data_IF_084801793898
#
_entry.id   IF_084801793898
#
_cell.length_a   1.000
_cell.length_b   1.000
_cell.length_c   1.000
_cell.angle_alpha   90.00
_cell.angle_beta   90.00
_cell.angle_gamma   90.00
#
_symmetry.space_group_name_H-M   'P 1'
#
loop_
_entity.id
_entity.type
_entity.pdbx_description
1 polymer ?
2 polymer ?
3 non-polymer ?
4 non-polymer ?
5 non-polymer ?
6 non-polymer ?
7 non-polymer ?
8 water ?
#
# COMPACT_ATOMS: atom_id res chain seq x y z
N UNK A 2 18.24 11.56 18.92
CA UNK A 2 16.94 10.92 19.20
C UNK A 2 16.06 10.77 17.95
N UNK A 3 15.42 9.61 17.91
CA UNK A 3 14.67 9.19 16.72
C UNK A 3 13.45 10.06 16.38
N UNK A 4 12.87 10.71 17.40
CA UNK A 4 11.68 11.54 17.17
C UNK A 4 11.99 12.86 16.46
N UNK A 5 13.25 13.34 16.53
CA UNK A 5 13.62 14.56 15.82
C UNK A 5 14.41 14.24 14.58
N UNK A 6 13.89 14.61 13.43
CA UNK A 6 14.62 14.48 12.18
C UNK A 6 15.02 13.00 11.91
N UNK A 7 14.18 12.10 12.41
CA UNK A 7 14.44 10.65 12.22
C UNK A 7 15.80 10.22 12.83
N UNK A 8 16.32 10.99 13.81
CA UNK A 8 17.61 10.63 14.38
C UNK A 8 18.79 10.77 13.44
N UNK A 9 18.60 11.43 12.29
CA UNK A 9 19.54 11.56 11.21
C UNK A 9 19.61 10.29 10.31
N UNK A 10 18.80 9.26 10.61
CA UNK A 10 18.80 7.97 9.89
C UNK A 10 18.08 8.16 8.54
N UNK A 11 18.60 7.52 7.55
CA UNK A 11 17.88 7.45 6.25
C UNK A 11 16.62 6.63 6.39
N UNK A 12 16.65 5.55 7.14
CA UNK A 12 15.49 4.62 7.26
C UNK A 12 15.14 4.48 8.74
N UNK A 13 15.42 3.40 9.43
CA UNK A 13 14.83 3.12 10.68
C UNK A 13 15.77 3.51 11.80
N UNK A 14 15.24 3.77 12.96
CA UNK A 14 16.03 4.43 14.07
C UNK A 14 15.58 3.77 15.35
N UNK A 15 16.52 3.36 16.19
CA UNK A 15 16.25 2.86 17.58
C UNK A 15 17.01 3.71 18.58
N UNK A 16 16.33 4.11 19.67
CA UNK A 16 17.03 4.76 20.81
C UNK A 16 17.52 3.63 21.75
N UNK A 17 18.68 3.85 22.37
CA UNK A 17 19.22 3.00 23.44
C UNK A 17 19.50 3.91 24.68
N UNK A 18 19.69 3.29 25.86
CA UNK A 18 19.90 4.10 27.09
C UNK A 18 21.24 4.87 26.99
N UNK A 19 21.18 6.17 27.25
CA UNK A 19 22.32 7.06 27.09
C UNK A 19 21.99 8.04 25.98
N UNK A 20 22.98 8.82 25.55
CA UNK A 20 22.83 9.57 24.31
C UNK A 20 23.15 8.58 23.13
N UNK A 21 22.51 7.38 23.10
CA UNK A 21 22.83 6.39 22.01
C UNK A 21 21.69 6.13 21.05
N UNK A 22 22.05 6.00 19.78
CA UNK A 22 21.03 5.82 18.72
C UNK A 22 21.62 4.78 17.76
N UNK A 23 20.81 3.90 17.13
CA UNK A 23 21.35 3.02 16.10
C UNK A 23 20.34 3.15 14.94
N UNK A 24 20.87 3.40 13.78
CA UNK A 24 20.04 3.33 12.54
C UNK A 24 20.09 1.98 12.00
N UNK A 25 19.00 1.62 11.31
CA UNK A 25 18.92 0.33 10.70
C UNK A 25 18.29 0.50 9.29
N UNK A 26 18.39 -0.55 8.51
CA UNK A 26 17.93 -0.50 7.10
C UNK A 26 17.02 -1.72 6.88
N UNK A 27 16.08 -1.53 5.94
CA UNK A 27 15.18 -2.61 5.55
C UNK A 27 16.00 -3.72 4.91
N UNK A 28 15.42 -4.94 4.87
CA UNK A 28 16.01 -5.97 4.13
C UNK A 28 16.30 -5.52 2.70
N UNK A 29 17.39 -5.99 2.08
CA UNK A 29 17.79 -5.55 0.83
C UNK A 29 18.63 -4.25 0.74
N UNK A 30 18.95 -3.80 1.93
CA UNK A 30 19.83 -2.60 2.14
C UNK A 30 20.86 -2.96 3.19
N UNK A 31 21.99 -2.21 3.15
CA UNK A 31 22.99 -2.30 4.23
C UNK A 31 23.27 -0.88 4.67
N UNK A 32 23.71 -0.76 5.91
CA UNK A 32 24.03 0.56 6.54
C UNK A 32 25.49 0.89 6.25
N UNK A 33 25.71 2.09 5.76
CA UNK A 33 27.09 2.56 5.46
C UNK A 33 27.78 2.94 6.81
N UNK A 34 29.08 3.16 6.61
CA UNK A 34 29.96 3.51 7.77
C UNK A 34 29.65 4.84 8.38
N UNK A 35 28.89 5.73 7.76
CA UNK A 35 28.38 6.92 8.37
C UNK A 35 27.39 6.63 9.49
N UNK A 36 26.86 5.37 9.52
CA UNK A 36 25.94 4.99 10.52
C UNK A 36 24.48 5.41 10.28
N UNK A 37 24.26 6.08 9.16
CA UNK A 37 22.92 6.66 8.85
C UNK A 37 22.41 6.22 7.50
N UNK A 38 23.27 6.09 6.52
CA UNK A 38 22.83 5.90 5.12
C UNK A 38 22.64 4.42 4.83
N UNK A 39 21.67 4.16 3.90
CA UNK A 39 21.34 2.78 3.55
C UNK A 39 21.64 2.60 2.05
N UNK A 40 22.30 1.56 1.60
CA UNK A 40 22.58 1.37 0.21
C UNK A 40 22.02 -0.04 -0.21
N UNK A 41 21.37 -0.10 -1.39
CA UNK A 41 20.87 -1.41 -1.78
C UNK A 41 21.92 -2.51 -1.90
N UNK A 42 21.54 -3.72 -1.55
CA UNK A 42 22.37 -4.87 -1.67
C UNK A 42 21.86 -5.93 -2.65
N UNK A 43 20.72 -5.58 -3.21
CA UNK A 43 20.03 -6.48 -4.20
C UNK A 43 19.66 -5.61 -5.39
N UNK A 44 19.23 -6.31 -6.48
CA UNK A 44 18.93 -5.65 -7.68
C UNK A 44 17.58 -4.83 -7.57
N UNK A 45 16.66 -5.40 -6.83
CA UNK A 45 15.30 -4.80 -6.73
C UNK A 45 14.86 -4.54 -5.35
N UNK A 46 15.60 -3.65 -4.63
CA UNK A 46 15.21 -3.30 -3.34
C UNK A 46 13.82 -2.67 -3.19
N UNK A 47 13.18 -2.89 -2.09
CA UNK A 47 11.82 -2.32 -1.89
C UNK A 47 11.85 -0.81 -2.07
N UNK A 48 10.80 -0.22 -2.58
CA UNK A 48 10.60 1.19 -2.51
C UNK A 48 11.42 1.99 -3.48
N UNK A 49 12.12 1.38 -4.39
CA UNK A 49 12.82 2.10 -5.47
C UNK A 49 12.26 1.75 -6.77
N UNK A 50 12.33 2.65 -7.72
CA UNK A 50 11.69 2.47 -9.04
C UNK A 50 12.74 2.24 -10.05
N UNK A 51 12.99 1.01 -10.53
CA UNK A 51 14.10 0.70 -11.41
C UNK A 51 14.27 1.63 -12.60
N UNK A 52 13.17 1.97 -13.28
CA UNK A 52 13.36 2.74 -14.52
C UNK A 52 13.81 4.15 -14.19
N UNK A 53 13.51 4.66 -13.01
CA UNK A 53 14.00 5.99 -12.56
C UNK A 53 15.38 5.90 -11.97
N UNK A 54 15.74 4.80 -11.32
CA UNK A 54 17.07 4.64 -10.73
C UNK A 54 18.10 4.45 -11.83
N UNK A 55 17.70 3.86 -12.93
CA UNK A 55 18.56 3.68 -14.10
C UNK A 55 18.63 4.93 -14.97
N UNK A 56 17.61 5.77 -14.94
CA UNK A 56 17.66 7.09 -15.59
C UNK A 56 18.71 8.05 -14.94
N UNK A 57 19.04 7.82 -13.66
CA UNK A 57 19.97 8.67 -12.87
C UNK A 57 21.36 8.05 -12.59
N UNK A 58 21.58 6.76 -12.92
CA UNK A 58 22.91 6.10 -12.78
C UNK A 58 23.95 6.65 -13.79
N UNK B 1 -9.36 6.70 -9.92
CA UNK B 1 -8.67 7.99 -9.52
C UNK B 1 -9.28 9.15 -10.36
N UNK B 2 -9.76 10.14 -9.66
CA UNK B 2 -10.30 11.40 -10.23
C UNK B 2 -9.25 12.47 -10.16
N UNK B 3 -9.00 13.09 -11.31
CA UNK B 3 -8.13 14.26 -11.37
C UNK B 3 -6.65 13.95 -11.26
N UNK B 4 -6.27 12.73 -11.58
CA UNK B 4 -4.84 12.40 -11.59
C UNK B 4 -4.26 12.39 -12.97
N UNK B 5 -3.23 11.57 -13.18
CA UNK B 5 -2.59 11.36 -14.44
C UNK B 5 -2.22 9.93 -14.67
N UNK B 6 -1.92 9.56 -15.87
CA UNK B 6 -1.47 8.21 -16.15
C UNK B 6 -0.13 8.04 -15.38
N UNK B 7 0.01 6.92 -14.67
CA UNK B 7 1.31 6.57 -14.06
C UNK B 7 2.15 6.01 -15.15
N UNK B 8 3.29 6.64 -15.55
CA UNK B 8 4.09 6.08 -16.60
C UNK B 8 4.44 4.62 -16.31
N UNK B 9 4.34 3.77 -17.30
CA UNK B 9 4.54 2.34 -17.15
C UNK B 9 5.84 2.09 -16.36
N UNK B 10 5.73 1.31 -15.30
CA UNK B 10 6.93 0.94 -14.51
C UNK B 10 7.14 1.86 -13.37
N UNK B 11 6.46 3.00 -13.29
CA UNK B 11 6.64 3.95 -12.20
C UNK B 11 5.85 3.71 -10.92
N UNK B 12 4.98 2.71 -10.99
CA UNK B 12 4.15 2.30 -9.85
C UNK B 12 4.29 0.74 -9.71
N UNK B 13 5.52 0.23 -9.53
CA UNK B 13 5.79 -1.17 -9.80
C UNK B 13 5.27 -2.14 -8.69
N UNK B 14 4.83 -1.58 -7.62
CA UNK B 14 4.21 -2.23 -6.50
C UNK B 14 2.70 -2.39 -6.64
N UNK B 15 2.10 -1.69 -7.63
CA UNK B 15 0.66 -1.74 -7.77
C UNK B 15 0.20 -3.15 -8.19
N UNK B 16 -0.83 -3.61 -7.52
CA UNK B 16 -1.49 -4.90 -7.82
C UNK B 16 -2.88 -4.59 -8.37
N UNK B 17 -3.29 -5.48 -9.27
CA UNK B 17 -4.74 -5.54 -9.70
C UNK B 17 -5.25 -6.86 -9.21
N UNK B 18 -6.35 -6.81 -8.51
CA UNK B 18 -7.07 -8.02 -8.06
C UNK B 18 -8.30 -8.29 -8.97
N UNK B 19 -8.38 -9.52 -9.40
CA UNK B 19 -9.47 -10.01 -10.28
C UNK B 19 -10.24 -11.08 -9.56
N UNK B 20 -11.56 -11.14 -9.86
CA UNK B 20 -12.38 -12.30 -9.45
C UNK B 20 -13.20 -12.72 -10.69
N UNK B 21 -13.10 -14.02 -11.03
CA UNK B 21 -13.51 -14.51 -12.45
C UNK B 21 -13.11 -13.58 -13.74
N UNK B 22 -11.91 -13.05 -13.71
CA UNK B 22 -11.42 -12.11 -14.67
C UNK B 22 -11.85 -10.66 -14.54
N UNK B 23 -12.77 -10.32 -13.64
CA UNK B 23 -13.29 -9.00 -13.50
C UNK B 23 -12.50 -8.23 -12.44
N UNK B 24 -12.37 -6.94 -12.70
CA UNK B 24 -11.67 -6.09 -11.75
C UNK B 24 -12.39 -6.06 -10.44
N UNK B 25 -11.68 -6.32 -9.34
CA UNK B 25 -12.22 -6.33 -7.98
C UNK B 25 -11.73 -5.12 -7.21
N UNK B 26 -10.42 -4.90 -7.19
CA UNK B 26 -9.76 -3.94 -6.30
C UNK B 26 -8.33 -3.83 -6.71
N UNK B 27 -7.66 -2.88 -6.03
CA UNK B 27 -6.19 -2.79 -6.05
C UNK B 27 -5.56 -3.52 -4.90
N UNK B 28 -4.23 -3.41 -4.89
CA UNK B 28 -3.43 -3.90 -3.75
C UNK B 28 -2.04 -3.36 -3.94
N UNK B 29 -1.20 -3.72 -2.94
CA UNK B 29 0.18 -3.29 -2.90
C UNK B 29 1.08 -4.48 -2.63
N UNK B 30 2.05 -4.68 -3.45
CA UNK B 30 3.05 -5.74 -3.22
C UNK B 30 4.05 -5.24 -2.12
N UNK B 31 4.22 -6.04 -1.08
CA UNK B 31 5.24 -5.68 -0.05
C UNK B 31 6.34 -6.71 0.03
N UNK B 32 6.20 -7.90 -0.50
CA UNK B 32 7.25 -8.89 -0.63
C UNK B 32 6.95 -9.74 -1.84
N UNK B 33 7.76 -10.72 -2.21
CA UNK B 33 7.43 -11.52 -3.35
C UNK B 33 6.25 -12.38 -3.27
N UNK B 34 5.72 -12.63 -2.05
CA UNK B 34 4.50 -13.40 -1.89
C UNK B 34 3.36 -12.72 -1.17
N UNK B 35 3.55 -11.47 -0.76
CA UNK B 35 2.59 -10.83 0.13
C UNK B 35 2.10 -9.52 -0.47
N UNK B 36 0.77 -9.40 -0.51
CA UNK B 36 0.07 -8.21 -1.00
C UNK B 36 -0.84 -7.66 0.06
N UNK B 37 -0.86 -6.34 0.24
CA UNK B 37 -1.77 -5.68 1.17
C UNK B 37 -2.92 -5.11 0.38
N UNK B 38 -4.13 -5.32 0.82
CA UNK B 38 -5.30 -4.73 0.15
C UNK B 38 -6.28 -4.29 1.25
N UNK B 39 -7.55 -4.06 0.88
CA UNK B 39 -8.60 -3.62 1.79
C UNK B 39 -9.49 -4.79 2.08
N UNK B 40 -9.88 -4.96 3.35
CA UNK B 40 -10.77 -6.06 3.74
C UNK B 40 -12.11 -6.04 2.99
N UNK B 41 -12.65 -4.84 2.79
CA UNK B 41 -14.02 -4.77 2.19
C UNK B 41 -14.07 -5.33 0.82
N UNK B 42 -12.96 -5.39 0.11
CA UNK B 42 -12.91 -5.97 -1.21
C UNK B 42 -13.39 -7.39 -1.23
N UNK B 43 -13.41 -8.06 -0.06
CA UNK B 43 -13.75 -9.43 0.00
C UNK B 43 -15.11 -9.70 0.63
N UNK B 44 -15.88 -8.67 0.84
CA UNK B 44 -17.18 -8.82 1.60
C UNK B 44 -18.14 -9.75 0.84
N UNK B 45 -18.06 -9.80 -0.48
CA UNK B 45 -19.09 -10.58 -1.25
C UNK B 45 -18.55 -11.70 -2.04
N UNK B 46 -17.36 -12.17 -1.70
CA UNK B 46 -16.77 -13.24 -2.41
C UNK B 46 -17.48 -14.56 -2.09
N UNK B 47 -17.82 -15.27 -3.13
CA UNK B 47 -18.49 -16.57 -3.02
C UNK B 47 -17.48 -17.67 -3.26
N UNK B 48 -16.81 -17.59 -4.41
CA UNK B 48 -15.78 -18.54 -4.73
C UNK B 48 -14.35 -17.96 -4.46
N UNK B 49 -13.88 -18.35 -3.30
CA UNK B 49 -12.58 -17.89 -2.80
C UNK B 49 -11.46 -18.41 -3.65
N UNK B 50 -11.69 -19.36 -4.55
CA UNK B 50 -10.65 -20.03 -5.30
C UNK B 50 -10.37 -19.41 -6.64
N UNK B 51 -11.15 -18.37 -7.04
CA UNK B 51 -10.99 -17.70 -8.33
C UNK B 51 -10.46 -16.24 -8.16
N UNK B 52 -9.73 -16.00 -7.09
CA UNK B 52 -9.12 -14.66 -6.89
C UNK B 52 -7.72 -14.65 -7.46
N UNK B 53 -7.42 -13.68 -8.30
CA UNK B 53 -6.14 -13.57 -8.96
C UNK B 53 -5.55 -12.20 -8.68
N UNK B 54 -4.23 -12.17 -8.40
CA UNK B 54 -3.46 -10.93 -8.33
C UNK B 54 -2.57 -10.77 -9.51
N UNK B 55 -2.55 -9.61 -10.16
CA UNK B 55 -1.72 -9.35 -11.28
C UNK B 55 -0.75 -8.19 -10.87
N UNK B 56 0.51 -8.51 -11.15
CA UNK B 56 1.62 -7.58 -10.94
C UNK B 56 2.15 -7.17 -12.33
N UNK B 57 2.75 -5.99 -12.41
CA UNK B 57 3.33 -5.53 -13.64
C UNK B 57 2.27 -5.08 -14.65
N UNK B 58 1.10 -4.81 -14.16
CA UNK B 58 0.02 -4.39 -15.09
C UNK B 58 0.15 -2.92 -15.32
N UNK B 59 -0.34 -2.47 -16.49
CA UNK B 59 -0.34 -1.05 -16.83
C UNK B 59 -1.61 -0.67 -17.63
N UNK B 60 -1.63 -1.22 -18.82
CA UNK B 60 -2.80 -0.99 -19.74
C UNK B 60 -3.58 -2.27 -19.82
N UNK B 61 -4.79 -2.19 -19.28
CA UNK B 61 -5.67 -3.37 -19.27
C UNK B 61 -6.18 -3.89 -20.62
N UNK B 62 -5.94 -3.13 -21.64
CA UNK B 62 -6.41 -3.50 -22.98
C UNK B 62 -5.43 -4.39 -23.66
N UNK B 63 -4.17 -4.51 -23.19
CA UNK B 63 -3.18 -5.18 -23.95
C UNK B 63 -2.32 -6.05 -23.05
N UNK B 64 -1.73 -7.05 -23.62
CA UNK B 64 -0.71 -7.86 -22.96
C UNK B 64 0.60 -7.46 -23.51
N UNK B 65 1.55 -7.05 -22.63
CA UNK B 65 2.88 -6.70 -23.11
C UNK B 65 3.97 -7.61 -22.61
N UNK B 66 3.65 -8.61 -21.79
CA UNK B 66 4.63 -9.56 -21.30
C UNK B 66 5.30 -9.22 -19.97
N UNK B 67 5.01 -8.05 -19.44
CA UNK B 67 5.56 -7.63 -18.11
C UNK B 67 4.60 -8.11 -16.99
N UNK B 68 3.34 -8.51 -17.31
CA UNK B 68 2.38 -8.88 -16.29
C UNK B 68 2.74 -10.23 -15.74
N UNK B 69 2.43 -10.43 -14.46
CA UNK B 69 2.61 -11.70 -13.79
C UNK B 69 1.37 -11.93 -12.95
N UNK B 70 0.69 -13.02 -13.23
CA UNK B 70 -0.52 -13.35 -12.51
C UNK B 70 -0.27 -14.47 -11.54
N UNK B 71 -0.91 -14.37 -10.37
CA UNK B 71 -0.84 -15.38 -9.34
C UNK B 71 -2.17 -15.64 -8.69
N UNK B 72 -2.41 -16.88 -8.32
CA UNK B 72 -3.53 -17.17 -7.48
C UNK B 72 -3.34 -16.69 -6.11
N UNK B 73 -4.44 -16.19 -5.53
CA UNK B 73 -4.44 -15.77 -4.12
C UNK B 73 -4.71 -16.99 -3.25
N UNK B 74 -3.75 -17.42 -2.44
CA UNK B 74 -3.83 -18.60 -1.57
C UNK B 74 -4.47 -18.32 -0.25
N UNK B 75 -4.31 -17.11 0.31
CA UNK B 75 -4.86 -16.81 1.65
C UNK B 75 -5.24 -15.37 1.61
N UNK B 76 -6.37 -15.04 2.25
CA UNK B 76 -6.84 -13.65 2.46
C UNK B 76 -7.01 -13.54 3.93
N UNK B 77 -6.19 -12.75 4.58
CA UNK B 77 -6.19 -12.58 6.02
C UNK B 77 -6.75 -11.23 6.41
N UNK B 78 -7.79 -11.23 7.25
CA UNK B 78 -8.49 -10.02 7.68
C UNK B 78 -8.48 -9.91 9.20
N UNK B 79 -8.33 -8.73 9.77
CA UNK B 79 -8.36 -8.60 11.21
C UNK B 79 -9.72 -9.00 11.77
N UNK B 80 -9.66 -9.60 12.95
CA UNK B 80 -10.89 -9.99 13.65
C UNK B 80 -11.82 -8.82 13.94
N UNK B 81 -11.26 -7.64 14.02
CA UNK B 81 -12.00 -6.40 14.35
C UNK B 81 -12.76 -5.80 13.17
N UNK B 82 -12.44 -6.23 11.95
CA UNK B 82 -13.15 -5.74 10.78
C UNK B 82 -14.55 -6.32 10.72
N UNK B 83 -15.53 -5.45 10.47
CA UNK B 83 -16.92 -5.86 10.31
C UNK B 83 -17.36 -5.65 8.87
N UNK B 84 -17.79 -6.71 8.19
CA UNK B 84 -18.20 -6.52 6.79
C UNK B 84 -19.16 -5.36 6.55
N UNK B 85 -18.89 -4.61 5.49
CA UNK B 85 -19.70 -3.43 5.10
C UNK B 85 -19.37 -2.14 5.78
N UNK B 86 -18.27 -2.12 6.56
CA UNK B 86 -17.86 -0.91 7.29
C UNK B 86 -16.45 -0.53 6.90
N UNK B 87 -15.99 0.58 7.49
CA UNK B 87 -14.74 1.21 7.15
C UNK B 87 -13.62 0.86 8.11
N UNK B 88 -13.94 0.65 9.39
CA UNK B 88 -12.84 0.55 10.37
C UNK B 88 -12.08 -0.76 10.17
N UNK B 89 -10.79 -0.73 10.33
CA UNK B 89 -9.93 -1.90 10.17
C UNK B 89 -9.94 -2.50 8.75
N UNK B 90 -10.00 -1.61 7.77
CA UNK B 90 -10.17 -2.03 6.43
C UNK B 90 -8.81 -2.37 5.76
N UNK B 91 -8.38 -3.57 6.07
CA UNK B 91 -7.07 -4.07 5.61
C UNK B 91 -7.14 -5.57 5.44
N UNK B 92 -6.42 -6.05 4.43
CA UNK B 92 -6.28 -7.49 4.21
C UNK B 92 -4.90 -7.79 3.80
N UNK B 93 -4.35 -8.91 4.24
CA UNK B 93 -3.05 -9.40 3.84
C UNK B 93 -3.27 -10.62 2.99
N UNK B 94 -2.72 -10.65 1.79
CA UNK B 94 -2.96 -11.67 0.84
C UNK B 94 -1.67 -12.42 0.58
N UNK B 95 -1.73 -13.74 0.69
CA UNK B 95 -0.59 -14.57 0.33
C UNK B 95 -0.76 -15.12 -1.05
N UNK B 96 0.22 -14.96 -1.95
CA UNK B 96 0.18 -15.50 -3.26
C UNK B 96 0.56 -17.01 -3.24
N UNK B 97 0.04 -17.73 -4.22
CA UNK B 97 0.30 -19.18 -4.35
C UNK B 97 1.78 -19.46 -4.66
N UNK B 98 2.39 -18.57 -5.39
CA UNK B 98 3.78 -18.67 -5.84
C UNK B 98 4.33 -17.24 -5.86
N UNK B 99 5.60 -17.05 -5.51
CA UNK B 99 6.16 -15.70 -5.56
C UNK B 99 6.08 -15.07 -6.93
N UNK B 100 5.93 -13.75 -6.95
CA UNK B 100 6.22 -13.07 -8.20
C UNK B 100 7.71 -12.96 -8.35
N UNK B 101 8.16 -12.68 -9.56
CA UNK B 101 9.59 -12.49 -9.91
C UNK B 101 9.82 -11.01 -9.96
N UNK B 102 10.74 -10.48 -9.18
CA UNK B 102 10.99 -9.08 -9.24
C UNK B 102 11.70 -8.74 -10.51
N UNK B 103 11.29 -7.64 -11.09
CA UNK B 103 11.73 -7.15 -12.42
C UNK B 103 11.70 -5.63 -12.39
N UNK B 104 12.08 -4.99 -13.52
CA UNK B 104 11.97 -3.57 -13.59
C UNK B 104 10.50 -3.08 -13.41
N UNK B 105 9.55 -3.98 -13.70
CA UNK B 105 8.17 -3.61 -13.64
C UNK B 105 7.41 -4.18 -12.45
N UNK B 106 8.09 -4.94 -11.59
CA UNK B 106 7.47 -5.60 -10.44
C UNK B 106 8.47 -5.45 -9.28
N UNK B 107 8.11 -4.65 -8.31
CA UNK B 107 9.01 -4.29 -7.17
C UNK B 107 8.09 -4.05 -5.97
N UNK B 108 8.44 -4.59 -4.77
CA UNK B 108 7.64 -4.31 -3.65
C UNK B 108 7.78 -2.91 -3.09
N UNK B 109 6.77 -2.41 -2.43
CA UNK B 109 6.81 -1.14 -1.68
C UNK B 109 7.30 -1.52 -0.30
N UNK B 110 8.11 -0.68 0.33
CA UNK B 110 8.59 -1.04 1.65
C UNK B 110 7.52 -0.91 2.71
N UNK B 111 7.30 -1.90 3.54
CA UNK B 111 6.45 -1.82 4.69
C UNK B 111 7.32 -1.27 5.82
N UNK B 112 7.02 -0.07 6.28
CA UNK B 112 7.96 0.56 7.25
C UNK B 112 7.78 0.02 8.61
N UNK B 113 8.83 0.24 9.45
CA UNK B 113 8.63 0.06 10.89
C UNK B 113 7.62 1.04 11.47
N UNK B 114 6.89 0.62 12.49
CA UNK B 114 5.86 1.47 13.07
C UNK B 114 6.40 2.78 13.58
N UNK B 115 7.48 2.72 14.37
CA UNK B 115 8.03 4.00 14.85
C UNK B 115 8.38 4.99 13.76
N UNK B 116 9.07 4.52 12.73
CA UNK B 116 9.41 5.35 11.65
C UNK B 116 8.16 5.96 10.98
N UNK B 117 7.17 5.10 10.77
CA UNK B 117 5.99 5.55 10.12
C UNK B 117 5.23 6.59 10.92
N UNK B 118 5.17 6.41 12.21
CA UNK B 118 4.46 7.34 13.13
C UNK B 118 5.25 8.65 13.36
N UNK B 119 6.52 8.54 13.53
CA UNK B 119 7.39 9.70 13.89
C UNK B 119 7.79 10.49 12.69
N UNK B 120 7.93 9.86 11.49
CA UNK B 120 8.49 10.46 10.35
C UNK B 120 7.54 10.51 9.15
N UNK B 121 7.12 9.32 8.70
CA UNK B 121 6.30 9.35 7.49
C UNK B 121 4.96 10.06 7.62
N UNK B 122 4.40 10.01 8.80
CA UNK B 122 3.10 10.60 9.05
C UNK B 122 3.13 12.09 8.87
N UNK B 123 4.30 12.70 8.92
CA UNK B 123 4.49 14.15 8.67
C UNK B 123 4.93 14.55 7.33
N UNK B 124 5.09 13.62 6.37
CA UNK B 124 5.36 13.95 5.05
C UNK B 124 4.02 14.36 4.44
N UNK B 125 3.93 15.53 3.84
CA UNK B 125 2.61 16.03 3.50
C UNK B 125 1.94 15.30 2.35
N UNK B 126 2.67 15.09 1.28
CA UNK B 126 2.07 14.53 0.07
C UNK B 126 2.51 13.11 -0.09
N UNK B 127 1.58 12.29 -0.63
CA UNK B 127 1.83 10.91 -0.97
C UNK B 127 1.04 10.55 -2.20
N UNK B 128 1.39 9.45 -2.84
CA UNK B 128 0.78 9.02 -4.09
C UNK B 128 -0.21 7.93 -3.87
N UNK B 129 -1.38 8.09 -4.51
CA UNK B 129 -2.44 7.06 -4.53
C UNK B 129 -2.66 6.67 -5.97
N UNK B 130 -2.91 5.38 -6.23
CA UNK B 130 -2.95 4.89 -7.58
C UNK B 130 -3.99 3.77 -7.77
N UNK B 131 -4.45 3.62 -9.01
CA UNK B 131 -5.36 2.53 -9.34
C UNK B 131 -6.03 2.72 -10.67
N UNK B 132 -6.78 1.67 -11.00
CA UNK B 132 -7.60 1.57 -12.22
C UNK B 132 -9.03 1.87 -11.90
N UNK B 133 -9.36 2.61 -10.90
CA UNK B 133 -10.74 2.87 -10.57
C UNK B 133 -11.40 3.95 -11.48
N UNK B 134 -12.59 4.30 -11.06
CA UNK B 134 -13.39 5.29 -11.83
C UNK B 134 -12.63 6.60 -11.98
N UNK B 135 -12.67 7.16 -13.17
CA UNK B 135 -12.09 8.43 -13.51
C UNK B 135 -12.90 9.64 -13.05
N UNK B 136 -14.15 9.38 -12.73
CA UNK B 136 -15.15 10.37 -12.30
C UNK B 136 -16.13 9.64 -11.44
N UNK B 137 -16.79 10.36 -10.57
CA UNK B 137 -17.94 9.86 -9.86
C UNK B 137 -19.04 9.41 -10.87
N UNK B 138 -19.52 8.20 -10.71
CA UNK B 138 -20.51 7.60 -11.63
C UNK B 138 -19.96 7.49 -13.05
N UNK B 139 -18.66 7.32 -13.24
CA UNK B 139 -18.01 7.23 -14.45
C UNK B 139 -17.32 5.89 -14.70
N UNK B 140 -16.80 5.72 -15.88
CA UNK B 140 -16.08 4.51 -16.31
C UNK B 140 -14.70 4.41 -15.58
N UNK B 141 -14.30 3.18 -15.42
CA UNK B 141 -12.93 2.90 -14.81
C UNK B 141 -11.89 3.11 -15.86
N UNK B 142 -10.64 3.31 -15.38
CA UNK B 142 -9.55 3.55 -16.26
C UNK B 142 -8.94 2.37 -16.90
N UNK B 143 -8.44 2.45 -18.12
CA UNK B 143 -7.76 1.36 -18.77
C UNK B 143 -6.21 1.42 -18.49
N UNK B 144 -5.69 2.60 -18.21
CA UNK B 144 -4.27 2.67 -17.83
C UNK B 144 -4.24 3.09 -16.41
N UNK B 145 -3.17 2.62 -15.73
CA UNK B 145 -3.03 2.93 -14.32
C UNK B 145 -2.87 4.44 -14.07
N UNK B 146 -3.59 4.96 -13.12
CA UNK B 146 -3.62 6.37 -12.80
C UNK B 146 -2.96 6.59 -11.45
N UNK B 147 -2.43 7.79 -11.24
CA UNK B 147 -1.81 8.17 -10.00
C UNK B 147 -2.16 9.59 -9.63
N UNK B 148 -2.23 9.87 -8.36
CA UNK B 148 -2.64 11.19 -7.84
C UNK B 148 -1.79 11.51 -6.63
N UNK B 149 -1.31 12.75 -6.51
CA UNK B 149 -0.60 13.23 -5.30
C UNK B 149 -1.60 13.85 -4.39
N UNK B 150 -1.74 13.38 -3.17
CA UNK B 150 -2.69 13.87 -2.22
C UNK B 150 -1.99 14.30 -0.92
N UNK B 151 -2.49 15.35 -0.27
CA UNK B 151 -1.90 15.76 1.01
C UNK B 151 -2.69 15.18 2.13
N UNK B 152 -2.01 14.85 3.18
CA UNK B 152 -2.58 14.20 4.35
C UNK B 152 -3.01 15.27 5.32
N UNK B 153 -4.05 14.98 6.03
CA UNK B 153 -4.63 15.89 7.04
C UNK B 153 -4.48 15.24 8.40
N UNK B 154 -4.13 16.00 9.42
CA UNK B 154 -4.36 15.48 10.80
C UNK B 154 -5.87 15.36 11.05
N UNK B 155 -6.27 14.38 11.85
CA UNK B 155 -7.68 13.99 11.88
C UNK B 155 -8.55 15.13 12.48
N UNK B 156 -8.03 15.83 13.47
CA UNK B 156 -8.70 17.05 14.00
C UNK B 156 -9.00 18.02 12.85
N UNK B 157 -7.99 18.30 12.01
CA UNK B 157 -8.20 19.18 10.83
C UNK B 157 -9.15 18.59 9.81
N UNK B 158 -9.12 17.26 9.61
CA UNK B 158 -10.06 16.63 8.69
C UNK B 158 -11.48 16.95 9.12
N UNK B 159 -11.78 16.70 10.39
CA UNK B 159 -13.15 16.85 10.94
C UNK B 159 -13.67 18.30 10.80
N UNK B 160 -12.84 19.25 11.24
CA UNK B 160 -13.09 20.70 11.10
C UNK B 160 -13.30 21.13 9.66
N UNK B 161 -12.42 20.70 8.75
CA UNK B 161 -12.51 21.09 7.34
C UNK B 161 -13.60 20.37 6.54
N UNK B 162 -14.26 19.35 7.12
CA UNK B 162 -15.28 18.57 6.38
C UNK B 162 -16.67 19.21 6.41
N UNK B 170 -17.33 8.19 10.93
CA UNK B 170 -16.37 8.53 11.96
C UNK B 170 -14.95 8.26 11.45
N UNK B 171 -14.00 9.10 11.82
CA UNK B 171 -12.62 8.89 11.48
C UNK B 171 -11.92 8.41 12.73
N UNK B 172 -11.53 7.13 12.77
CA UNK B 172 -10.97 6.51 13.95
C UNK B 172 -9.44 6.63 13.88
N UNK B 173 -8.79 6.15 14.93
CA UNK B 173 -7.34 6.16 14.98
C UNK B 173 -6.73 5.13 13.98
N UNK B 174 -7.59 4.34 13.36
CA UNK B 174 -7.16 3.30 12.39
C UNK B 174 -7.27 3.79 10.98
N UNK B 175 -7.60 5.09 10.81
CA UNK B 175 -7.77 5.78 9.55
C UNK B 175 -7.06 7.08 9.48
N UNK B 176 -6.88 7.60 8.28
CA UNK B 176 -6.51 9.03 8.11
C UNK B 176 -7.16 9.57 6.86
N UNK B 177 -7.27 10.91 6.79
CA UNK B 177 -7.81 11.57 5.62
C UNK B 177 -6.74 12.13 4.79
N UNK B 178 -6.94 12.14 3.48
CA UNK B 178 -6.08 12.78 2.58
C UNK B 178 -6.84 13.22 1.34
N UNK B 179 -6.34 14.26 0.66
CA UNK B 179 -6.92 14.63 -0.59
C UNK B 179 -7.40 16.08 -0.47
N UNK B 180 -8.57 16.30 -1.05
CA UNK B 180 -9.05 17.66 -1.39
C UNK B 180 -10.55 17.69 -1.17
N UNK B 181 -11.04 18.83 -0.65
CA UNK B 181 -12.47 18.96 -0.37
C UNK B 181 -13.23 19.69 -1.50
N UNK B 182 -12.61 20.01 -2.62
CA UNK B 182 -13.27 20.80 -3.70
C UNK B 182 -13.85 19.96 -4.85
N UNK B 183 -13.93 18.63 -4.67
CA UNK B 183 -14.44 17.71 -5.68
C UNK B 183 -13.64 17.44 -6.94
N UNK B 184 -12.36 17.84 -6.97
CA UNK B 184 -11.57 17.71 -8.19
C UNK B 184 -10.68 16.45 -8.25
N UNK B 185 -10.31 15.96 -7.08
CA UNK B 185 -9.18 15.01 -7.03
C UNK B 185 -9.43 14.06 -5.86
N UNK B 186 -9.50 12.78 -6.13
CA UNK B 186 -9.78 11.75 -5.11
C UNK B 186 -9.44 10.37 -5.66
N UNK B 187 -9.34 9.39 -4.76
CA UNK B 187 -9.45 8.02 -5.18
C UNK B 187 -10.96 7.69 -5.25
N UNK B 188 -11.30 6.62 -5.92
CA UNK B 188 -12.71 6.34 -6.24
C UNK B 188 -12.95 4.83 -6.28
N UNK B 189 -14.21 4.39 -6.42
CA UNK B 189 -14.52 2.99 -6.56
C UNK B 189 -13.68 2.36 -7.67
N UNK B 190 -13.10 1.20 -7.44
CA UNK B 190 -12.20 0.54 -8.26
C UNK B 190 -10.75 0.70 -7.76
N UNK B 191 -10.54 1.70 -6.99
CA UNK B 191 -9.17 1.94 -6.43
C UNK B 191 -9.00 1.29 -5.09
N UNK B 192 -10.02 0.91 -4.35
CA UNK B 192 -9.85 0.41 -3.02
C UNK B 192 -8.88 -0.72 -2.99
N UNK B 193 -8.11 -0.71 -1.89
CA UNK B 193 -7.06 -1.70 -1.69
C UNK B 193 -5.70 -1.23 -2.18
N UNK B 194 -5.63 -0.22 -3.03
CA UNK B 194 -4.40 0.24 -3.57
C UNK B 194 -3.58 1.07 -2.57
N UNK B 195 -2.40 1.38 -3.02
CA UNK B 195 -1.46 1.98 -2.11
C UNK B 195 -1.64 3.48 -1.99
N UNK B 196 -1.34 3.92 -0.79
CA UNK B 196 -1.01 5.36 -0.47
C UNK B 196 0.48 5.28 -0.05
N UNK B 197 1.32 5.77 -0.93
CA UNK B 197 2.77 5.54 -0.84
C UNK B 197 3.43 6.90 -0.57
N UNK B 198 4.40 6.84 0.34
CA UNK B 198 5.03 8.06 0.87
C UNK B 198 6.54 7.99 0.66
N UNK B 199 7.11 9.02 0.06
CA UNK B 199 8.54 9.08 -0.20
C UNK B 199 9.31 9.73 0.96
N UNK B 200 10.39 9.07 1.38
CA UNK B 200 11.26 9.67 2.36
C UNK B 200 12.68 9.30 2.02
N UNK B 201 13.50 10.37 1.78
CA UNK B 201 14.91 10.17 1.48
C UNK B 201 15.29 9.09 0.47
N UNK B 202 14.55 9.07 -0.64
CA UNK B 202 14.92 8.34 -1.79
C UNK B 202 14.20 6.95 -1.90
N UNK B 203 13.37 6.67 -0.92
CA UNK B 203 12.65 5.34 -0.89
C UNK B 203 11.21 5.64 -0.56
N UNK B 204 10.36 4.74 -1.13
CA UNK B 204 8.93 4.81 -0.95
C UNK B 204 8.43 3.75 0.02
N UNK B 205 7.43 4.09 0.81
CA UNK B 205 6.89 3.35 1.87
C UNK B 205 5.38 3.24 1.81
N UNK B 206 4.83 2.14 2.37
CA UNK B 206 3.36 2.03 2.42
C UNK B 206 2.88 2.69 3.70
N UNK B 207 2.06 3.72 3.55
CA UNK B 207 1.42 4.39 4.65
C UNK B 207 -0.09 4.32 4.74
N UNK B 208 -0.74 4.03 3.61
CA UNK B 208 -2.16 3.89 3.65
C UNK B 208 -2.65 2.92 2.63
N UNK B 209 -3.93 2.54 2.82
CA UNK B 209 -4.66 1.72 1.85
C UNK B 209 -5.93 2.51 1.49
N UNK B 210 -6.20 2.64 0.20
CA UNK B 210 -7.50 3.24 -0.25
C UNK B 210 -8.62 2.42 0.36
N UNK B 211 -9.46 3.06 1.15
CA UNK B 211 -10.58 2.40 1.82
C UNK B 211 -11.88 2.79 1.06
N UNK B 212 -12.89 3.22 1.74
CA UNK B 212 -14.16 3.63 1.05
C UNK B 212 -14.95 4.48 2.01
N UNK B 213 -16.00 5.05 1.40
CA UNK B 213 -17.02 5.96 1.96
C UNK B 213 -18.04 6.21 0.81
N UNK B 214 -18.98 7.13 1.08
CA UNK B 214 -20.20 7.38 0.25
C UNK B 214 -19.96 7.59 -1.25
N UNK B 215 -19.31 8.70 -1.61
CA UNK B 215 -19.04 9.00 -3.01
C UNK B 215 -17.57 9.27 -3.24
N UNK B 216 -17.26 9.59 -4.49
CA UNK B 216 -15.91 9.98 -4.78
C UNK B 216 -15.82 11.38 -5.29
N UNK B 217 -14.76 12.04 -4.90
CA UNK B 217 -14.53 13.47 -5.14
C UNK B 217 -15.79 14.27 -4.74
N UNK B 218 -16.40 13.93 -3.63
CA UNK B 218 -17.61 14.66 -3.17
C UNK B 218 -17.15 15.96 -2.57
N UNK B 219 -17.75 17.07 -3.00
CA UNK B 219 -17.39 18.39 -2.41
C UNK B 219 -17.63 18.36 -0.91
N UNK B 220 -16.68 18.91 -0.15
CA UNK B 220 -16.79 18.94 1.31
C UNK B 220 -16.20 17.75 2.04
N UNK B 221 -15.75 16.73 1.29
CA UNK B 221 -15.27 15.48 1.88
C UNK B 221 -13.86 15.15 1.40
N UNK B 222 -13.08 14.49 2.26
CA UNK B 222 -11.76 14.01 1.85
C UNK B 222 -11.77 12.49 1.73
N UNK B 223 -10.78 11.94 1.03
CA UNK B 223 -10.62 10.49 0.96
C UNK B 223 -10.22 9.93 2.31
N UNK B 224 -10.68 8.71 2.54
CA UNK B 224 -10.39 7.97 3.78
C UNK B 224 -9.50 6.75 3.45
N UNK B 225 -8.40 6.66 4.24
CA UNK B 225 -7.31 5.68 4.03
C UNK B 225 -7.11 4.92 5.30
N UNK B 226 -6.90 3.62 5.21
CA UNK B 226 -6.50 2.84 6.35
C UNK B 226 -5.07 3.16 6.80
N UNK B 227 -4.94 3.40 8.10
CA UNK B 227 -3.68 3.87 8.70
C UNK B 227 -2.75 2.68 8.97
N UNK B 228 -1.94 2.40 7.96
CA UNK B 228 -1.15 1.14 7.94
C UNK B 228 -0.21 1.01 9.17
N UNK B 229 0.22 2.13 9.71
CA UNK B 229 1.14 2.14 10.88
C UNK B 229 0.52 1.34 12.04
N UNK B 230 -0.79 1.30 12.16
CA UNK B 230 -1.46 0.58 13.23
C UNK B 230 -1.38 -0.92 13.12
N UNK B 231 -1.03 -1.38 11.90
CA UNK B 231 -1.08 -2.80 11.53
C UNK B 231 0.27 -3.41 11.25
N UNK B 232 1.36 -2.67 11.43
CA UNK B 232 2.72 -3.21 11.08
C UNK B 232 3.01 -4.49 11.82
N UNK B 233 2.83 -4.48 13.13
CA UNK B 233 3.12 -5.67 13.92
C UNK B 233 2.24 -6.82 13.60
N UNK B 234 0.98 -6.53 13.34
CA UNK B 234 0.01 -7.55 12.94
C UNK B 234 0.43 -8.23 11.62
N UNK B 235 0.78 -7.38 10.63
CA UNK B 235 1.26 -7.85 9.37
C UNK B 235 2.51 -8.69 9.49
N UNK B 236 3.48 -8.16 10.23
CA UNK B 236 4.75 -8.84 10.33
C UNK B 236 4.62 -10.21 10.97
N UNK B 237 3.78 -10.32 11.98
CA UNK B 237 3.59 -11.60 12.62
C UNK B 237 2.96 -12.59 11.66
N UNK B 238 1.94 -12.17 10.89
CA UNK B 238 1.32 -13.04 9.93
C UNK B 238 2.26 -13.48 8.85
N UNK B 239 3.16 -12.63 8.40
CA UNK B 239 4.12 -12.99 7.36
C UNK B 239 5.14 -14.03 7.82
N UNK B 240 5.28 -14.19 9.11
CA UNK B 240 6.14 -15.24 9.69
C UNK B 240 5.35 -16.52 9.97
N UNK B 241 4.08 -16.53 9.70
CA UNK B 241 3.25 -17.72 10.01
C UNK B 241 3.09 -18.66 8.87
N UNK B 242 2.86 -19.95 9.15
CA UNK B 242 2.52 -20.88 8.13
C UNK B 242 1.15 -20.72 7.54
N UNK B 243 0.96 -21.01 6.29
CA UNK B 243 -0.37 -20.99 5.72
C UNK B 243 -1.32 -21.99 6.36
N UNK B 244 -2.62 -21.70 6.28
CA UNK B 244 -3.71 -22.57 6.81
C UNK B 244 -4.64 -22.94 5.71
N UNK B 245 -5.21 -24.17 5.71
CA UNK B 245 -6.16 -24.59 4.74
C UNK B 245 -7.31 -23.59 4.77
N UNK B 246 -7.89 -23.40 3.59
CA UNK B 246 -9.04 -22.51 3.41
C UNK B 246 -8.50 -21.08 3.16
N UNK B 247 -9.03 -20.44 2.18
CA UNK B 247 -8.47 -19.14 1.74
C UNK B 247 -8.65 -18.03 2.76
N UNK B 248 -9.86 -17.82 3.27
CA UNK B 248 -10.10 -16.76 4.20
C UNK B 248 -9.63 -17.13 5.57
N UNK B 249 -8.85 -16.28 6.23
CA UNK B 249 -8.45 -16.44 7.62
C UNK B 249 -8.73 -15.15 8.33
N UNK B 250 -9.48 -15.18 9.42
CA UNK B 250 -9.63 -14.08 10.29
C UNK B 250 -8.61 -14.25 11.39
N UNK B 251 -7.82 -13.22 11.64
CA UNK B 251 -6.70 -13.29 12.56
C UNK B 251 -6.94 -12.27 13.64
N UNK B 252 -6.70 -12.60 14.91
CA UNK B 252 -6.91 -11.62 15.96
C UNK B 252 -6.15 -10.32 15.77
N UNK B 253 -6.82 -9.22 16.09
CA UNK B 253 -6.20 -7.94 16.13
C UNK B 253 -6.57 -7.30 17.46
N UNK B 254 -5.60 -6.76 18.18
CA UNK B 254 -4.20 -6.62 17.85
C UNK B 254 -3.37 -7.92 17.77
#
# INVERSE_FOLDING_TARGET
LICVNENGGCEQYCSDHTGTKRSCRCHEGYSLLADGVSCTPTVEYPCGKIPILEKRNASKPQGR
IVGGKVCPKGECPWQVLLLVNGAQLCGGTLINTIWVVSAAHCFDKIKNWRNLIAVLGEHDLSEHDGDEQSRRVAQVIIPSTYVPGTTNHDIALLRLHQPVVLTDHVVPLCLPERTFSERTLAFVRFSLVSGWGQLLDRGATALELMVLNVPRLMTQDCLQQSRKVGDSPNITEYMFCAGYSDGSKDSCKGDSGGPHATHYRGTWYLTGIVSWGQGCATVGHFGVYTRVSQYIEWLQKLMRSEPRPGVLLRAPFP
#
